data_IF_452991747534
#
_entry.id   IF_452991747534
#
_cell.length_a   1.000
_cell.length_b   1.000
_cell.length_c   1.000
_cell.angle_alpha   90.00
_cell.angle_beta   90.00
_cell.angle_gamma   90.00
#
_symmetry.space_group_name_H-M   'P 1'
#
loop_
_entity.id
_entity.type
_entity.pdbx_description
1 polymer ?
#
# COMPACT_ATOMS: atom_id res chain seq x y z
N UNK A 1 15.81 -69.44 -43.02
CA UNK A 1 14.85 -68.66 -42.29
C UNK A 1 15.41 -67.19 -41.61
N UNK A 2 16.45 -66.49 -41.76
CA UNK A 2 16.98 -65.33 -41.32
C UNK A 2 16.57 -64.13 -42.47
N UNK A 3 16.52 -64.66 -43.59
CA UNK A 3 16.23 -63.49 -44.75
C UNK A 3 14.97 -63.25 -44.87
N UNK A 4 14.26 -64.09 -44.36
CA UNK A 4 12.77 -63.96 -44.41
C UNK A 4 12.07 -63.14 -42.98
N UNK A 5 13.12 -62.95 -41.88
CA UNK A 5 12.51 -62.00 -41.49
C UNK A 5 13.34 -60.81 -41.28
N UNK A 6 14.68 -60.85 -42.14
CA UNK A 6 14.95 -59.07 -42.65
C UNK A 6 13.85 -58.78 -43.72
N UNK A 7 13.76 -59.47 -44.58
CA UNK A 7 12.79 -58.74 -45.23
C UNK A 7 11.23 -58.27 -44.58
N UNK A 8 10.21 -59.05 -43.94
CA UNK A 8 9.75 -58.74 -42.85
C UNK A 8 10.19 -57.30 -42.14
N UNK A 9 11.05 -57.34 -41.57
CA UNK A 9 11.60 -56.10 -40.48
C UNK A 9 11.65 -54.71 -41.43
N UNK A 10 12.23 -55.02 -42.96
CA UNK A 10 12.29 -54.30 -43.71
C UNK A 10 11.00 -53.53 -44.07
N UNK A 11 10.09 -54.24 -44.52
CA UNK A 11 8.71 -53.86 -44.68
C UNK A 11 7.95 -53.36 -43.26
N UNK A 12 8.14 -53.65 -42.56
CA UNK A 12 7.74 -53.12 -40.92
C UNK A 12 8.64 -51.21 -41.06
N UNK A 13 9.81 -51.33 -41.31
CA UNK A 13 10.39 -50.38 -41.06
C UNK A 13 9.75 -49.01 -41.92
N UNK A 14 9.49 -49.85 -43.77
CA UNK A 14 8.92 -48.68 -44.46
C UNK A 14 7.53 -48.38 -44.31
N UNK A 15 6.88 -48.98 -43.94
CA UNK A 15 5.66 -48.67 -43.06
C UNK A 15 5.68 -48.22 -42.31
N UNK A 16 6.61 -47.75 -41.06
CA UNK A 16 6.67 -46.86 -39.86
C UNK A 16 7.16 -45.92 -40.30
N UNK A 17 8.04 -45.72 -41.04
CA UNK A 17 8.39 -44.30 -42.13
C UNK A 17 7.12 -43.63 -42.98
N UNK A 18 6.83 -44.62 -43.79
CA UNK A 18 5.20 -43.70 -44.02
C UNK A 18 4.09 -43.26 -43.34
N UNK A 19 3.84 -43.99 -42.11
CA UNK A 19 3.02 -43.44 -41.36
C UNK A 19 3.72 -42.31 -40.52
N UNK A 20 4.88 -42.45 -40.19
CA UNK A 20 5.41 -40.90 -39.90
C UNK A 20 5.64 -39.97 -40.66
N UNK A 21 5.97 -39.82 -41.63
CA UNK A 21 5.39 -39.15 -42.84
C UNK A 21 4.23 -38.61 -43.19
N UNK A 22 2.96 -39.41 -42.75
CA UNK A 22 1.53 -38.77 -43.17
C UNK A 22 1.30 -38.40 -41.70
N UNK A 23 1.80 -38.60 -40.58
CA UNK A 23 1.55 -37.86 -40.11
C UNK A 23 2.07 -36.52 -39.73
N UNK A 24 3.29 -36.06 -40.25
CA UNK A 24 4.06 -34.78 -40.05
C UNK A 24 3.21 -33.78 -41.34
N UNK A 25 2.83 -34.70 -42.14
CA UNK A 25 2.22 -33.66 -43.24
C UNK A 25 0.69 -33.27 -42.91
N UNK A 26 0.01 -34.50 -41.95
CA UNK A 26 -1.31 -33.58 -40.95
C UNK A 26 -0.91 -33.07 -40.27
N UNK A 27 0.09 -33.12 -39.47
CA UNK A 27 0.28 -31.92 -38.50
C UNK A 27 0.90 -30.76 -39.45
N UNK A 28 1.44 -30.75 -39.88
CA UNK A 28 1.55 -29.49 -41.19
C UNK A 28 0.42 -28.84 -41.51
N UNK A 29 -0.69 -29.70 -42.04
CA UNK A 29 -2.15 -29.16 -42.43
C UNK A 29 -2.70 -28.58 -41.23
N UNK A 30 -2.81 -29.59 -39.95
CA UNK A 30 -3.32 -29.08 -38.81
C UNK A 30 -3.06 -27.36 -38.38
N UNK A 31 -1.28 -26.91 -38.43
CA UNK A 31 -1.00 -26.21 -38.38
C UNK A 31 -1.02 -24.79 -39.30
N UNK A 32 -1.77 -25.17 -40.64
CA UNK A 32 -1.90 -24.08 -41.65
C UNK A 32 -3.40 -23.49 -41.52
N UNK A 33 -3.79 -24.77 -40.90
CA UNK A 33 -5.69 -24.51 -40.29
C UNK A 33 -6.06 -23.72 -39.20
N UNK A 34 -5.07 -24.02 -37.94
CA UNK A 34 -4.92 -23.21 -36.70
C UNK A 34 -4.19 -22.06 -37.04
N UNK A 35 -3.43 -21.78 -37.95
CA UNK A 35 -2.73 -20.35 -38.74
C UNK A 35 -3.91 -19.29 -39.03
N UNK A 36 -4.53 -19.95 -40.02
CA UNK A 36 -5.98 -19.78 -41.17
C UNK A 36 -7.18 -19.11 -40.38
N UNK A 37 -7.26 -19.98 -39.19
CA UNK A 37 -8.15 -19.62 -37.75
C UNK A 37 -8.06 -18.41 -37.35
N UNK A 38 -6.56 -18.67 -36.47
CA UNK A 38 -6.61 -17.48 -36.30
C UNK A 38 -6.18 -16.24 -36.30
N UNK A 39 -5.93 -16.25 -38.05
CA UNK A 39 -6.04 -15.09 -38.54
C UNK A 39 -7.44 -14.54 -38.77
N UNK A 40 -7.91 -15.73 -39.04
CA UNK A 40 -9.81 -15.19 -39.03
C UNK A 40 -10.28 -14.59 -38.12
N UNK A 41 -9.89 -15.11 -36.67
CA UNK A 41 -9.76 -14.79 -35.63
C UNK A 41 -9.84 -13.56 -35.33
N UNK A 42 -8.55 -13.32 -35.36
CA UNK A 42 -7.64 -11.47 -35.12
C UNK A 42 -8.78 -10.64 -36.42
N UNK A 43 -8.75 -11.22 -37.24
CA UNK A 43 -9.75 -10.29 -38.42
C UNK A 43 -11.28 -9.51 -37.56
N UNK A 44 -11.65 -11.09 -37.23
CA UNK A 44 -13.19 -10.92 -36.68
C UNK A 44 -12.95 -10.40 -35.28
N UNK A 45 -11.81 -10.41 -34.49
CA UNK A 45 -11.54 -9.92 -33.25
C UNK A 45 -11.49 -8.03 -33.52
N UNK A 46 -13.03 -7.27 -33.30
CA UNK A 46 -12.80 -6.02 -33.34
C UNK A 46 -12.42 -5.17 -32.47
N UNK A 47 -11.85 -4.15 -32.82
CA UNK A 47 -11.31 -3.34 -31.60
C UNK A 47 -12.10 -3.31 -30.36
N UNK A 48 -12.97 -3.72 -29.76
CA UNK A 48 -14.14 -3.84 -28.76
C UNK A 48 -13.58 -4.73 -27.10
N UNK A 49 -12.54 -5.22 -26.95
CA UNK A 49 -12.06 -5.50 -25.52
C UNK A 49 -10.74 -5.32 -25.65
N UNK A 50 -10.99 -4.35 -24.71
CA UNK A 50 -9.68 -4.20 -23.50
C UNK A 50 -9.02 -5.32 -23.35
N UNK A 51 -7.81 -6.00 -23.58
CA UNK A 51 -6.96 -6.70 -22.53
C UNK A 51 -5.76 -6.45 -23.24
N UNK A 52 -4.76 -5.76 -22.85
CA UNK A 52 -3.39 -5.36 -22.26
C UNK A 52 -2.30 -6.86 -22.13
N UNK A 53 -2.17 -7.07 -23.70
CA UNK A 53 -0.75 -7.75 -24.25
C UNK A 53 0.55 -6.90 -24.84
N UNK A 54 1.31 -6.71 -24.10
CA UNK A 54 2.48 -6.18 -25.25
C UNK A 54 2.90 -6.94 -26.35
N UNK A 55 3.41 -6.19 -27.26
CA UNK A 55 3.98 -6.54 -28.81
C UNK A 55 2.98 -6.91 -29.89
N UNK A 56 2.35 -5.99 -30.50
CA UNK A 56 1.38 -6.51 -31.68
C UNK A 56 2.12 -5.23 -32.94
N UNK A 57 3.51 -5.12 -32.66
CA UNK A 57 4.06 -4.42 -33.71
C UNK A 57 4.49 -4.98 -35.05
N UNK A 58 4.68 -6.45 -34.63
CA UNK A 58 4.71 -7.60 -36.20
C UNK A 58 3.45 -7.95 -36.78
N UNK A 59 2.11 -8.00 -35.73
CA UNK A 59 0.95 -8.31 -36.81
C UNK A 59 0.26 -7.11 -37.65
N UNK A 60 0.34 -5.73 -37.29
CA UNK A 60 0.36 -4.52 -37.46
C UNK A 60 0.80 -4.16 -39.15
N UNK A 61 1.79 -4.73 -39.11
CA UNK A 61 2.88 -4.01 -40.04
C UNK A 61 2.45 -5.55 -41.27
N UNK A 62 2.34 -6.91 -41.09
CA UNK A 62 1.61 -7.88 -42.31
C UNK A 62 0.40 -7.04 -42.78
N UNK A 63 -0.48 -6.75 -41.52
CA UNK A 63 -2.28 -6.55 -41.83
C UNK A 63 -1.96 -4.98 -43.21
N UNK A 64 -1.20 -3.91 -43.07
CA UNK A 64 -1.01 -3.22 -44.00
C UNK A 64 -0.38 -3.29 -44.99
N UNK A 65 0.35 -4.20 -45.14
CA UNK A 65 1.25 -4.56 -46.50
C UNK A 65 0.12 -5.29 -47.60
N UNK A 66 -0.86 -5.94 -47.36
CA UNK A 66 -1.84 -6.66 -47.76
C UNK A 66 -2.87 -5.90 -48.74
N UNK A 67 -3.16 -4.67 -47.80
CA UNK A 67 -4.52 -3.97 -48.14
C UNK A 67 -3.83 -2.44 -48.75
N UNK A 68 -3.95 -2.49 -50.37
CA UNK A 68 -4.91 -1.30 -50.87
C UNK A 68 -4.10 -1.19 -52.31
N UNK A 69 -4.67 -1.00 -53.66
CA UNK A 69 -6.51 -0.72 -53.90
C UNK A 69 -7.04 -1.30 -54.93
N UNK A 70 -8.30 -2.00 -55.18
CA UNK A 70 -9.18 -1.90 -56.26
C UNK A 70 -10.31 -2.26 -55.72
N UNK A 71 -11.41 -1.02 -55.54
CA UNK A 71 -12.52 -1.28 -56.09
C UNK A 71 -13.17 -2.09 -56.63
N UNK A 72 -14.34 -3.36 -55.66
CA UNK A 72 -15.34 -3.46 -56.57
C UNK A 72 -16.30 -3.84 -55.11
N UNK A 73 -16.92 -3.17 -55.11
CA UNK A 73 -17.86 -2.38 -53.91
C UNK A 73 -19.39 -3.09 -54.57
N UNK A 74 -19.78 -4.30 -55.00
CA UNK A 74 -21.25 -5.00 -55.35
C UNK A 74 -21.45 -6.39 -55.50
N UNK A 75 -20.28 -7.76 -54.72
CA UNK A 75 -21.07 -8.79 -55.00
C UNK A 75 -21.05 -9.89 -54.01
N UNK A 76 -20.47 -9.39 -52.66
CA UNK A 76 -21.02 -10.91 -51.48
C UNK A 76 -21.60 -10.36 -51.02
N UNK A 77 -23.39 -10.98 -51.07
CA UNK A 77 -24.41 -11.15 -49.86
C UNK A 77 -25.03 -12.45 -50.27
N UNK A 78 -23.98 -13.56 -51.05
CA UNK A 78 -24.25 -14.70 -51.33
C UNK A 78 -23.76 -15.95 -50.82
N UNK A 79 -21.81 -15.27 -49.81
CA UNK A 79 -21.39 -16.54 -49.44
C UNK A 79 -21.61 -16.24 -47.91
N UNK A 80 -22.22 -15.23 -47.48
CA UNK A 80 -22.11 -15.27 -45.74
C UNK A 80 -22.95 -16.39 -45.24
N UNK A 81 -23.87 -16.62 -45.56
CA UNK A 81 -24.65 -18.02 -45.13
C UNK A 81 -23.82 -19.67 -44.78
N UNK A 82 -22.87 -19.69 -45.67
CA UNK A 82 -21.82 -20.91 -45.76
C UNK A 82 -20.81 -20.42 -44.39
N UNK A 83 -20.33 -19.73 -44.28
CA UNK A 83 -19.17 -19.09 -43.44
C UNK A 83 -20.05 -19.07 -42.07
N UNK A 84 -20.66 -18.55 -41.94
CA UNK A 84 -21.39 -18.74 -40.24
C UNK A 84 -22.19 -20.01 -39.81
N UNK A 85 -22.86 -20.93 -40.93
CA UNK A 85 -22.46 -22.34 -40.60
C UNK A 85 -21.49 -22.79 -40.34
N UNK A 86 -20.46 -22.87 -40.83
CA UNK A 86 -19.40 -23.28 -40.51
C UNK A 86 -18.66 -22.55 -38.87
N UNK A 87 -19.01 -21.43 -38.69
CA UNK A 87 -18.40 -20.92 -37.61
C UNK A 87 -19.12 -21.34 -36.35
N UNK A 88 -20.54 -21.71 -36.68
CA UNK A 88 -21.32 -22.12 -35.33
C UNK A 88 -20.99 -23.01 -34.25
N UNK A 89 -19.84 -24.15 -34.78
CA UNK A 89 -20.07 -25.17 -34.62
C UNK A 89 -18.58 -24.88 -34.06
N UNK A 90 -17.59 -24.13 -34.49
CA UNK A 90 -16.42 -23.58 -33.75
C UNK A 90 -16.57 -22.97 -32.50
N UNK A 91 -17.40 -21.56 -32.64
CA UNK A 91 -18.17 -20.69 -31.61
C UNK A 91 -18.90 -21.66 -30.43
N UNK A 92 -19.50 -22.35 -30.52
CA UNK A 92 -20.02 -23.67 -29.48
C UNK A 92 -18.95 -24.70 -28.80
N UNK A 93 -18.20 -24.91 -29.48
CA UNK A 93 -16.98 -25.73 -28.95
C UNK A 93 -15.77 -24.61 -28.22
N UNK A 94 -15.85 -23.48 -28.64
CA UNK A 94 -14.90 -22.36 -27.69
C UNK A 94 -15.87 -22.29 -26.60
N UNK A 95 -17.17 -22.15 -26.39
CA UNK A 95 -17.59 -21.47 -25.39
C UNK A 95 -18.52 -22.95 -24.25
N UNK A 96 -18.07 -24.16 -24.79
CA UNK A 96 -18.21 -25.12 -24.24
C UNK A 96 -16.68 -25.39 -23.78
N UNK A 97 -15.72 -24.84 -24.07
CA UNK A 97 -14.66 -24.90 -23.44
C UNK A 97 -14.37 -24.17 -22.29
N UNK A 98 -14.95 -22.43 -22.37
CA UNK A 98 -14.89 -21.29 -21.50
C UNK A 98 -15.50 -21.94 -20.64
N UNK A 99 -16.78 -22.42 -20.62
CA UNK A 99 -17.60 -22.84 -19.87
C UNK A 99 -17.06 -24.45 -18.62
N UNK A 100 -16.44 -25.02 -19.03
CA UNK A 100 -15.68 -26.28 -18.74
C UNK A 100 -14.76 -25.52 -17.32
N UNK A 101 -13.87 -24.78 -18.13
CA UNK A 101 -12.28 -23.67 -17.62
C UNK A 101 -13.83 -22.94 -16.16
N UNK A 102 -14.17 -22.01 -16.74
CA UNK A 102 -14.87 -21.49 -15.63
C UNK A 102 -15.45 -22.35 -15.00
N UNK A 103 -16.31 -23.41 -14.96
CA UNK A 103 -16.85 -24.05 -13.79
C UNK A 103 -15.88 -24.89 -12.99
N UNK A 104 -14.49 -25.16 -13.30
CA UNK A 104 -13.19 -25.86 -13.20
C UNK A 104 -12.61 -24.66 -12.20
N UNK A 105 -12.59 -23.39 -12.74
CA UNK A 105 -12.05 -22.70 -11.88
C UNK A 105 -12.69 -22.04 -10.43
N UNK A 106 -14.61 -21.95 -10.48
CA UNK A 106 -15.46 -21.74 -9.75
C UNK A 106 -15.47 -22.70 -8.64
N UNK A 107 -14.83 -24.14 -9.02
CA UNK A 107 -14.92 -25.30 -8.47
C UNK A 107 -13.44 -25.53 -7.39
N UNK A 108 -12.23 -25.10 -8.21
CA UNK A 108 -11.54 -24.27 -7.59
C UNK A 108 -11.25 -23.68 -6.47
N UNK A 109 -11.89 -22.48 -6.55
CA UNK A 109 -12.27 -21.20 -5.84
C UNK A 109 -12.63 -21.85 -5.08
N UNK A 110 -14.20 -22.48 -4.22
CA UNK A 110 -14.77 -22.73 -3.89
C UNK A 110 -13.70 -23.80 -2.46
N UNK A 111 -12.92 -24.69 -3.33
CA UNK A 111 -12.14 -25.51 -2.64
C UNK A 111 -10.58 -24.75 -2.17
N UNK A 112 -10.35 -23.98 -2.32
CA UNK A 112 -9.52 -23.09 -1.71
C UNK A 112 -10.28 -22.05 -0.68
N UNK A 113 -11.65 -21.47 -0.61
CA UNK A 113 -11.86 -20.75 0.46
C UNK A 113 -12.55 -22.16 1.59
N UNK A 114 -12.90 -23.41 1.24
CA UNK A 114 -13.24 -24.52 2.16
C UNK A 114 -11.58 -24.39 2.94
N UNK A 115 -10.52 -24.57 1.88
CA UNK A 115 -9.41 -24.62 2.92
C UNK A 115 -8.76 -23.63 3.49
N UNK A 116 -9.17 -22.44 3.51
CA UNK A 116 -8.97 -21.06 4.24
C UNK A 116 -9.75 -21.14 5.17
N UNK A 117 -11.41 -21.31 5.69
CA UNK A 117 -11.89 -22.28 6.66
C UNK A 117 -11.26 -22.83 7.53
N UNK A 118 -11.21 -24.55 7.00
CA UNK A 118 -10.19 -25.15 7.74
C UNK A 118 -8.93 -24.68 8.40
N UNK A 119 -8.38 -24.32 8.16
CA UNK A 119 -7.32 -23.41 8.87
C UNK A 119 -7.06 -22.45 9.38
N UNK A 120 -8.20 -21.34 9.63
CA UNK A 120 -8.87 -20.74 10.39
C UNK A 120 -9.14 -21.55 11.73
N UNK A 121 -10.22 -22.28 11.60
CA UNK A 121 -10.53 -22.96 12.79
C UNK A 121 -9.31 -23.89 13.23
N UNK A 122 -8.33 -24.36 12.55
CA UNK A 122 -7.02 -25.05 12.93
C UNK A 122 -6.39 -23.74 13.96
N UNK A 123 -6.05 -22.48 13.28
CA UNK A 123 -5.38 -21.63 13.46
C UNK A 123 -6.09 -21.31 15.02
N UNK A 124 -7.16 -21.15 15.10
CA UNK A 124 -8.07 -20.97 16.35
C UNK A 124 -8.15 -21.96 17.44
N UNK A 125 -8.18 -22.91 17.07
CA UNK A 125 -8.15 -24.43 18.13
C UNK A 125 -6.82 -24.13 18.42
N UNK A 126 -5.45 -23.93 17.66
CA UNK A 126 -3.86 -24.32 18.04
C UNK A 126 -3.86 -23.07 19.47
N UNK A 127 -4.59 -21.69 18.55
CA UNK A 127 -4.42 -20.60 19.88
C UNK A 127 -5.40 -20.76 21.25
N UNK A 128 -6.54 -21.48 21.12
CA UNK A 128 -7.10 -21.97 22.26
C UNK A 128 -6.44 -22.94 23.04
N UNK A 129 -6.18 -23.85 22.37
CA UNK A 129 -5.12 -24.83 23.26
C UNK A 129 -3.73 -24.83 24.01
N UNK A 130 -2.83 -23.52 23.48
CA UNK A 130 -2.16 -22.88 23.65
C UNK A 130 -2.42 -21.83 24.98
N UNK A 131 -3.23 -21.58 24.78
CA UNK A 131 -4.11 -20.54 25.89
C UNK A 131 -4.08 -21.51 27.25
N UNK A 132 -4.68 -22.66 27.09
CA UNK A 132 -4.94 -23.41 28.17
C UNK A 132 -3.93 -24.17 28.77
N UNK A 133 -2.86 -24.72 27.94
CA UNK A 133 -1.61 -24.88 28.25
C UNK A 133 -0.93 -24.24 29.24
N UNK A 134 -1.04 -22.82 28.75
CA UNK A 134 0.13 -21.38 29.37
C UNK A 134 -1.12 -21.01 30.83
N UNK A 135 -2.05 -21.67 30.92
CA UNK A 135 -2.87 -21.65 32.23
C UNK A 135 -2.66 -22.81 33.33
N UNK A 136 -2.64 -23.83 32.13
CA UNK A 136 -2.02 -25.00 33.09
C UNK A 136 -0.30 -25.17 33.54
N UNK A 137 0.66 -24.75 32.98
CA UNK A 137 1.88 -23.98 33.14
C UNK A 137 2.12 -23.07 34.30
N UNK A 138 1.15 -21.98 34.39
CA UNK A 138 1.05 -21.14 35.40
C UNK A 138 0.40 -21.55 36.64
N UNK A 139 -0.94 -22.81 36.28
CA UNK A 139 -1.10 -23.20 37.68
C UNK A 139 0.07 -24.27 38.55
N UNK A 140 0.75 -24.98 37.70
CA UNK A 140 1.75 -25.70 38.19
C UNK A 140 2.99 -24.46 38.92
N UNK A 141 3.52 -23.81 38.18
CA UNK A 141 4.70 -22.76 38.17
C UNK A 141 4.03 -21.68 39.58
N UNK A 142 2.26 -21.79 40.13
CA UNK A 142 2.23 -21.11 41.40
C UNK A 142 2.12 -21.90 42.98
N UNK A 143 2.81 -23.11 42.30
CA UNK A 143 3.34 -23.95 43.68
C UNK A 143 4.42 -23.75 43.89
N UNK A 144 4.95 -23.34 45.16
CA UNK A 144 6.26 -22.57 45.31
C UNK A 144 7.45 -23.47 44.97
N UNK A 145 7.45 -24.92 44.41
CA UNK A 145 8.29 -25.40 44.19
C UNK A 145 9.39 -25.16 42.98
N UNK A 146 9.05 -24.19 42.25
CA UNK A 146 9.25 -23.52 40.69
C UNK A 146 9.81 -22.47 40.94
N UNK A 147 10.73 -21.59 41.30
CA UNK A 147 10.98 -20.27 41.71
C UNK A 147 12.57 -20.28 40.77
N UNK A 148 12.53 -20.28 39.82
CA UNK A 148 13.60 -20.28 38.88
C UNK A 148 13.62 -20.50 37.68
N UNK A 149 13.12 -19.17 36.61
CA UNK A 149 13.31 -18.63 35.98
C UNK A 149 13.07 -17.44 35.18
N UNK A 150 14.03 -16.33 35.03
CA UNK A 150 13.75 -15.29 35.42
C UNK A 150 14.42 -14.57 33.70
N UNK A 151 13.34 -15.61 32.79
CA UNK A 151 13.52 -14.40 31.17
C UNK A 151 12.11 -15.16 30.64
N UNK A 152 11.03 -14.22 31.09
CA UNK A 152 10.05 -14.48 30.40
C UNK A 152 10.14 -14.21 29.06
N UNK A 153 10.14 -15.51 27.84
CA UNK A 153 10.25 -15.29 26.62
C UNK A 153 8.93 -14.06 25.87
N UNK A 154 9.22 -13.93 24.55
CA UNK A 154 8.19 -13.03 24.44
C UNK A 154 6.86 -13.62 23.89
N UNK A 155 7.26 -15.12 23.61
CA UNK A 155 5.77 -15.89 23.79
C UNK A 155 4.97 -16.14 24.89
N UNK A 156 5.66 -16.49 25.75
CA UNK A 156 4.74 -16.29 26.99
C UNK A 156 3.97 -14.87 27.83
N UNK A 157 5.06 -14.14 27.18
CA UNK A 157 4.10 -12.48 27.51
C UNK A 157 3.08 -11.98 26.83
N UNK A 158 2.88 -12.69 25.25
CA UNK A 158 1.53 -13.07 24.70
C UNK A 158 0.72 -13.55 25.27
N UNK A 159 0.77 -14.91 25.65
CA UNK A 159 0.24 -15.62 26.21
C UNK A 159 -0.70 -15.43 27.35
N UNK A 160 0.44 -14.57 28.56
CA UNK A 160 -0.16 -14.16 29.59
C UNK A 160 -1.15 -12.80 29.16
N UNK A 161 -0.56 -12.30 28.56
CA UNK A 161 -1.86 -11.01 28.06
C UNK A 161 -3.14 -11.43 27.71
N UNK A 162 -3.47 -12.70 27.00
CA UNK A 162 -4.33 -13.10 26.34
C UNK A 162 -5.08 -14.28 27.70
N UNK A 163 -4.43 -14.55 28.22
CA UNK A 163 -4.93 -15.88 29.89
C UNK A 163 -5.33 -14.55 30.73
N UNK A 164 -4.90 -13.42 31.08
CA UNK A 164 -5.15 -11.45 32.27
C UNK A 164 -6.32 -11.24 31.09
N UNK A 165 -6.73 -11.56 30.30
CA UNK A 165 -7.93 -10.39 29.57
C UNK A 165 -9.06 -11.11 29.47
N UNK A 166 -8.37 -12.55 29.82
CA UNK A 166 -10.01 -13.54 29.48
C UNK A 166 -10.64 -13.73 31.42
N UNK A 167 -9.22 -13.42 32.78
CA UNK A 167 -9.70 -13.88 33.75
C UNK A 167 -10.26 -12.75 34.33
N UNK A 168 -10.09 -11.69 33.91
CA UNK A 168 -11.00 -10.24 34.18
C UNK A 168 -12.15 -9.82 33.66
N UNK A 169 -13.21 -9.98 34.46
CA UNK A 169 -14.33 -9.42 33.61
C UNK A 169 -14.29 -8.21 33.70
N UNK A 170 -13.88 -7.46 35.01
CA UNK A 170 -13.98 -5.53 35.06
C UNK A 170 -12.85 -4.87 33.75
N UNK A 171 -12.03 -5.82 33.38
CA UNK A 171 -10.96 -5.37 32.16
C UNK A 171 -11.74 -5.08 31.25
N UNK A 172 -12.89 -5.47 30.57
CA UNK A 172 -13.68 -5.97 29.41
C UNK A 172 -14.61 -4.64 29.54
N UNK A 173 -14.97 -4.82 30.74
CA UNK A 173 -16.42 -3.74 31.29
C UNK A 173 -15.53 -2.07 30.94
N UNK A 174 -14.74 -2.01 31.62
CA UNK A 174 -13.47 -0.86 32.07
C UNK A 174 -13.12 -0.12 30.31
N UNK A 175 -13.00 -0.48 29.47
CA UNK A 175 -12.87 -0.79 28.17
C UNK A 175 -14.08 -0.14 27.45
N UNK A 176 -14.88 -1.20 27.81
CA UNK A 176 -16.16 -0.68 27.06
C UNK A 176 -16.45 0.30 27.58
N UNK A 177 -16.55 0.93 29.14
CA UNK A 177 -16.79 2.14 29.31
C UNK A 177 -16.41 3.47 29.44
N UNK A 178 -14.79 3.27 29.15
CA UNK A 178 -13.71 4.02 28.94
C UNK A 178 -14.29 4.36 27.19
N UNK A 179 -14.47 3.43 26.44
CA UNK A 179 -14.68 3.54 24.93
C UNK A 179 -16.73 4.04 24.37
N UNK A 180 -17.39 3.83 25.46
CA UNK A 180 -18.79 4.54 25.12
C UNK A 180 -18.45 6.21 26.14
N UNK A 181 -17.61 6.50 26.92
CA UNK A 181 -16.81 7.97 27.24
C UNK A 181 -16.22 8.57 25.96
N UNK A 182 -15.39 7.48 25.73
CA UNK A 182 -15.00 8.03 24.66
C UNK A 182 -15.65 8.60 23.09
N UNK A 183 -16.90 8.01 22.95
CA UNK A 183 -17.48 7.64 21.76
C UNK A 183 -18.86 9.36 22.44
N UNK A 184 -18.92 9.72 23.51
CA UNK A 184 -19.93 10.52 24.09
C UNK A 184 -18.80 11.69 24.57
N UNK A 185 -17.68 11.69 24.19
CA UNK A 185 -16.55 13.63 23.75
C UNK A 185 -17.20 13.38 22.55
N UNK A 186 -16.95 15.40 22.49
CA UNK A 186 -17.95 15.85 21.51
C UNK A 186 -16.59 15.74 20.43
N UNK A 187 -17.06 15.87 18.82
CA UNK A 187 -15.99 15.68 18.05
C UNK A 187 -15.05 16.49 17.93
N UNK A 188 -14.93 17.67 18.17
CA UNK A 188 -13.90 18.65 18.57
C UNK A 188 -12.88 18.02 19.68
N UNK A 189 -13.03 17.21 21.14
CA UNK A 189 -12.23 16.88 21.73
C UNK A 189 -11.47 15.98 20.84
N UNK A 190 -12.44 15.02 19.93
CA UNK A 190 -12.00 13.91 19.44
C UNK A 190 -10.93 14.24 18.26
N UNK A 191 -10.94 15.29 17.95
CA UNK A 191 -10.21 15.50 16.29
C UNK A 191 -8.65 16.17 17.35
N UNK A 192 -8.81 16.98 18.85
CA UNK A 192 -7.69 17.28 19.19
C UNK A 192 -6.70 16.17 20.04
N UNK A 193 -7.71 14.98 20.38
CA UNK A 193 -6.90 13.97 21.10
C UNK A 193 -6.10 13.08 19.97
N UNK A 194 -6.44 12.98 18.85
CA UNK A 194 -6.04 12.48 17.47
C UNK A 194 -4.87 12.85 16.91
N UNK A 195 -5.15 14.54 17.35
CA UNK A 195 -4.02 15.61 16.14
C UNK A 195 -2.88 14.99 17.58
N UNK A 196 -3.03 15.36 19.02
CA UNK A 196 -2.39 15.10 20.07
C UNK A 196 -1.65 13.69 19.50
N UNK A 197 -2.42 12.61 19.37
CA UNK A 197 -1.56 10.93 19.22
C UNK A 197 -0.91 11.16 18.22
N UNK A 198 -1.37 11.77 16.81
CA UNK A 198 -0.55 11.81 15.63
C UNK A 198 0.73 12.72 15.91
N UNK A 199 1.05 13.62 16.54
CA UNK A 199 2.16 14.34 16.80
C UNK A 199 3.21 13.69 18.31
N UNK A 200 2.54 12.97 18.92
CA UNK A 200 3.29 12.37 19.90
C UNK A 200 3.19 10.84 19.37
N UNK A 201 2.83 9.99 18.34
CA UNK A 201 2.95 8.83 17.99
C UNK A 201 4.06 8.94 16.25
N UNK A 202 4.26 9.74 16.03
CA UNK A 202 5.51 10.00 14.95
C UNK A 202 6.78 10.74 15.27
N UNK A 203 7.86 10.04 15.32
CA UNK A 203 9.16 10.65 15.83
C UNK A 203 9.88 11.83 15.07
N UNK A 204 9.08 11.43 13.84
CA UNK A 204 9.46 13.03 12.74
C UNK A 204 8.27 13.86 13.20
N UNK A 205 7.84 13.97 14.13
CA UNK A 205 6.51 14.95 13.99
C UNK A 205 7.24 15.90 15.22
N UNK A 206 7.36 14.85 16.35
CA UNK A 206 8.00 15.35 17.64
C UNK A 206 8.90 16.10 17.67
N UNK A 207 10.30 15.59 16.64
CA UNK A 207 11.68 16.88 15.86
C UNK A 207 11.03 18.05 15.59
N UNK A 208 9.97 17.94 14.78
CA UNK A 208 9.55 19.26 14.21
C UNK A 208 8.95 20.38 15.07
N UNK A 209 7.78 19.57 16.37
CA UNK A 209 7.55 20.46 17.36
C UNK A 209 8.54 21.12 17.86
N UNK A 210 9.75 20.44 18.36
CA UNK A 210 10.82 20.82 19.30
C UNK A 210 11.29 21.73 18.49
N UNK A 211 11.77 21.51 17.21
CA UNK A 211 13.07 22.53 16.37
C UNK A 211 11.44 24.10 16.14
N UNK A 212 10.58 23.86 16.51
CA UNK A 212 9.55 24.82 15.86
C UNK A 212 9.77 25.72 17.63
N UNK A 213 9.16 24.54 18.00
CA UNK A 213 9.15 25.87 19.76
C UNK A 213 10.70 26.32 19.90
N UNK A 214 12.06 25.88 19.95
CA UNK A 214 13.39 25.88 19.90
C UNK A 214 13.58 27.50 19.05
N UNK A 215 12.67 27.07 17.67
CA UNK A 215 12.64 28.68 16.52
C UNK A 215 11.91 29.89 17.20
N UNK A 216 10.52 29.46 17.71
CA UNK A 216 9.56 30.69 18.16
C UNK A 216 10.59 31.29 19.62
N UNK A 217 11.24 30.18 20.71
CA UNK A 217 11.69 30.75 21.74
C UNK A 217 12.81 31.73 21.21
N UNK A 218 13.90 31.70 19.76
CA UNK A 218 14.64 32.35 19.68
C UNK A 218 14.50 33.53 19.18
N UNK A 219 13.56 33.71 18.48
CA UNK A 219 12.87 34.33 17.95
C UNK A 219 12.23 35.50 18.71
N UNK A 220 11.46 35.01 19.70
CA UNK A 220 11.34 36.06 20.71
C UNK A 220 12.43 36.76 21.82
N UNK A 221 13.58 35.70 21.94
CA UNK A 221 14.45 36.35 22.32
C UNK A 221 15.33 37.05 21.34
N UNK A 222 15.34 36.90 20.15
CA UNK A 222 16.05 38.10 19.70
C UNK A 222 15.35 39.85 19.32
N UNK A 223 14.21 39.32 19.25
CA UNK A 223 13.22 41.03 19.62
C UNK A 223 13.53 41.37 21.15
N UNK A 224 13.36 40.41 21.98
CA UNK A 224 13.48 41.24 23.28
C UNK A 224 14.69 41.52 23.33
N UNK A 225 15.62 40.99 23.22
CA UNK A 225 17.38 41.47 22.92
C UNK A 225 17.44 42.90 21.80
N UNK A 226 16.90 42.77 21.15
CA UNK A 226 16.71 44.01 19.80
C UNK A 226 16.32 45.23 20.94
N UNK A 227 14.71 44.53 21.01
CA UNK A 227 14.09 45.72 21.82
C UNK A 227 14.66 46.32 23.16
N UNK A 228 15.85 45.59 24.37
CA UNK A 228 16.56 46.01 25.47
C UNK A 228 17.32 46.86 24.92
N UNK A 229 18.28 46.63 23.57
CA UNK A 229 19.46 47.02 23.31
C UNK A 229 19.41 48.42 22.74
N UNK A 230 18.22 48.73 22.28
CA UNK A 230 17.21 49.98 21.20
C UNK A 230 17.45 51.18 22.85
N UNK A 231 16.10 50.43 23.55
CA UNK A 231 15.79 50.85 24.68
C UNK A 231 16.90 51.48 25.19
N UNK A 232 18.22 50.61 26.10
CA UNK A 232 19.27 50.92 26.51
C UNK A 232 20.37 52.00 25.67
N UNK A 233 20.38 52.11 24.25
CA UNK A 233 21.48 52.77 23.79
C UNK A 233 20.29 54.35 23.60
N UNK A 234 19.11 54.34 23.43
CA UNK A 234 18.34 55.97 23.30
C UNK A 234 18.35 56.31 24.91
N UNK A 235 18.70 55.36 26.02
CA UNK A 235 18.88 56.18 27.24
C UNK A 235 20.36 56.60 27.65
N UNK A 236 20.93 55.89 27.14
CA UNK A 236 22.98 56.35 27.23
C UNK A 236 22.46 57.51 25.93
N UNK A 237 22.25 57.69 25.25
CA UNK A 237 22.18 59.02 24.26
C UNK A 237 21.53 60.32 24.84
N UNK A 238 20.32 59.79 25.77
CA UNK A 238 19.53 61.19 26.62
C UNK A 238 20.55 61.66 27.83
N UNK A 239 21.28 60.52 28.24
CA UNK A 239 21.77 60.50 29.37
C UNK A 239 23.30 61.64 29.22
N UNK A 240 23.90 60.85 27.91
CA UNK A 240 25.02 61.65 27.49
C UNK A 240 24.57 63.36 27.25
N UNK A 241 23.42 63.38 26.43
CA UNK A 241 23.13 65.05 26.02
C UNK A 241 22.67 65.89 27.21
N UNK A 242 21.89 64.84 28.33
CA UNK A 242 21.93 65.87 29.86
C UNK A 242 23.15 66.13 30.01
N UNK A 243 24.15 65.74 29.94
CA UNK A 243 25.27 65.70 30.57
C UNK A 243 26.13 66.45 30.14
N UNK A 244 26.66 66.65 28.79
CA UNK A 244 27.10 67.20 27.63
C UNK A 244 26.61 68.74 28.45
N UNK A 245 24.89 69.22 28.16
CA UNK A 245 24.47 70.09 28.21
C UNK A 245 24.49 70.92 29.92
N UNK A 246 24.82 69.86 30.85
CA UNK A 246 25.14 70.18 32.10
C UNK A 246 26.18 71.29 31.88
N UNK A 247 27.55 69.90 31.78
CA UNK A 247 28.98 70.66 31.22
C UNK A 247 28.99 71.59 30.63
N UNK A 248 28.12 71.83 29.24
CA UNK A 248 27.98 73.41 28.92
C UNK A 248 27.88 74.55 29.51
N UNK A 249 26.49 74.61 30.29
CA UNK A 249 26.11 75.19 30.97
C UNK A 249 26.62 75.88 32.11
N UNK A 250 28.00 74.54 33.15
CA UNK A 250 28.91 74.77 33.61
C UNK A 250 29.68 76.10 33.14
N UNK A 251 30.41 75.36 32.01
CA UNK A 251 31.40 76.56 31.15
C UNK A 251 31.13 77.45 30.98
N UNK A 252 29.86 78.02 30.32
CA UNK A 252 29.94 79.16 29.47
C UNK A 252 28.65 80.04 30.05
N UNK A 253 28.00 79.33 31.10
CA UNK A 253 26.80 80.31 31.68
C UNK A 253 26.82 79.95 33.56
N UNK A 254 27.93 80.57 34.05
CA UNK A 254 28.48 80.25 35.85
C UNK A 254 27.35 81.37 36.43
N UNK A 255 26.88 82.34 35.81
CA UNK A 255 26.22 83.38 37.10
C UNK A 255 24.41 83.26 36.87
N UNK A 256 24.27 82.39 35.53
CA UNK A 256 22.43 82.60 35.45
C UNK A 256 21.68 81.85 37.14
N UNK A 257 22.22 81.41 37.95
CA UNK A 257 22.08 80.68 39.01
C UNK A 257 21.77 81.58 40.57
N UNK A 258 22.21 82.50 40.25
CA UNK A 258 21.94 83.28 41.07
C UNK A 258 20.77 84.52 42.14
N UNK A 259 19.86 84.28 40.73
CA UNK A 259 18.87 85.35 41.09
C UNK A 259 17.12 84.81 40.83
N UNK A 260 17.24 84.05 42.17
CA UNK A 260 15.59 83.52 42.73
C UNK A 260 15.62 83.17 43.93
N UNK A 261 15.94 84.12 44.77
CA UNK A 261 14.73 84.27 46.15
C UNK A 261 15.43 85.10 46.90
N UNK A 262 14.71 85.90 46.73
CA UNK A 262 14.92 87.61 48.05
C UNK A 262 13.34 87.83 47.43
N UNK A 263 12.24 87.21 48.55
CA UNK A 263 11.06 88.30 48.71
C UNK A 263 10.68 87.65 50.31
N UNK A 264 11.07 88.87 51.07
CA UNK A 264 11.12 88.73 52.58
C UNK A 264 11.19 89.44 54.00
N UNK A 265 10.01 90.63 53.80
CA UNK A 265 9.70 91.38 54.43
C UNK A 265 10.92 92.70 55.01
N UNK A 266 10.20 93.74 55.61
CA UNK A 266 10.97 95.10 56.03
C UNK A 266 10.52 96.34 55.85
#
# INVERSE_FOLDING_TARGET
MAEGRYMELQTQFTHLNQTVTEQKDLIGQLEKDLLSVNALSSKYRGEGEGQATPSSSEAELVAKAVGEPSTTLAKETASVGGAAESLLPIVSSQRERFRIRNQELEGESRQHQQQNIILQNEVDKLRQDNVKLYEKIRFLQSYPSSRNTNRLDDTESRYQSQYEERLDPFNSFSRKERQRKYMGLSPFDKATLNMGRLILSNKIARMFFLAYTIILHLLVFVVLYKMAHTESCKRDLASECVQKFADHMHVFHPDDGAHHNHNGGG
#
